data_IF_105002158199
#
_entry.id   IF_105002158199
#
_cell.length_a   1.000
_cell.length_b   1.000
_cell.length_c   1.000
_cell.angle_alpha   90.00
_cell.angle_beta   90.00
_cell.angle_gamma   90.00
#
_symmetry.space_group_name_H-M   'P 1'
#
loop_
_entity.id
_entity.type
_entity.pdbx_description
1 polymer ?
#
# COMPACT_ATOMS: atom_id res chain seq x y z
N UNK A 1 5.99 37.25 -8.86
CA UNK A 1 5.05 36.67 -10.32
C UNK A 1 3.78 36.07 -9.30
N UNK A 2 2.86 36.32 -9.08
CA UNK A 2 1.72 35.40 -8.81
C UNK A 2 1.05 34.81 -9.66
N UNK A 3 1.39 33.51 -9.97
CA UNK A 3 0.94 32.86 -10.69
C UNK A 3 -0.19 32.32 -10.28
N UNK A 4 -1.65 32.20 -11.48
CA UNK A 4 -2.60 31.59 -10.42
C UNK A 4 -2.75 30.18 -10.58
N UNK A 5 -2.84 28.91 -10.01
CA UNK A 5 -2.01 28.02 -9.10
C UNK A 5 -2.46 27.02 -10.34
N UNK A 6 -4.18 26.98 -10.50
CA UNK A 6 -4.96 26.03 -11.54
C UNK A 6 -4.04 26.17 -13.14
N UNK A 7 -3.55 27.70 -13.58
CA UNK A 7 -2.86 27.69 -15.16
C UNK A 7 -1.84 27.25 -14.90
N UNK A 8 -1.08 26.90 -13.69
CA UNK A 8 0.28 26.40 -13.61
C UNK A 8 0.33 25.09 -13.95
N UNK A 9 -0.23 23.96 -13.49
CA UNK A 9 -0.38 22.11 -13.99
C UNK A 9 -0.95 22.13 -15.15
N UNK A 10 -1.70 23.37 -15.68
CA UNK A 10 -2.23 23.22 -17.25
C UNK A 10 -1.37 23.64 -17.79
N UNK A 11 -0.45 24.68 -17.54
CA UNK A 11 0.74 25.11 -18.39
C UNK A 11 1.87 24.54 -18.39
N UNK A 12 2.44 23.62 -17.21
CA UNK A 12 3.20 22.08 -17.23
C UNK A 12 2.61 21.20 -18.43
N UNK A 13 1.49 20.97 -18.06
CA UNK A 13 0.41 19.72 -19.38
C UNK A 13 0.70 20.07 -20.88
N UNK A 14 0.79 21.18 -20.83
CA UNK A 14 0.91 22.45 -22.14
C UNK A 14 2.13 21.83 -22.67
N UNK A 15 3.21 22.34 -21.77
CA UNK A 15 5.12 21.77 -22.28
C UNK A 15 4.97 20.44 -22.46
N UNK A 16 4.22 19.75 -21.71
CA UNK A 16 4.89 18.26 -21.68
C UNK A 16 4.42 17.60 -23.41
N UNK A 17 2.95 17.98 -23.69
CA UNK A 17 2.48 17.49 -24.79
C UNK A 17 3.06 18.18 -25.72
N UNK A 18 3.68 19.23 -25.94
CA UNK A 18 4.61 19.54 -26.97
C UNK A 18 6.02 18.82 -27.19
N UNK A 19 6.44 18.14 -26.02
CA UNK A 19 7.59 17.04 -25.89
C UNK A 19 7.17 16.01 -26.34
N UNK A 20 5.91 15.41 -25.90
CA UNK A 20 5.11 14.12 -25.81
C UNK A 20 3.87 14.16 -26.21
N UNK A 21 4.11 14.69 -27.96
CA UNK A 21 2.51 15.13 -28.42
C UNK A 21 1.55 13.83 -28.50
N UNK A 22 2.14 11.90 -28.97
CA UNK A 22 1.39 11.01 -28.58
C UNK A 22 1.31 10.40 -27.71
N UNK A 23 1.56 11.23 -26.26
CA UNK A 23 1.40 10.17 -24.72
C UNK A 23 0.30 10.76 -24.25
N UNK A 24 -0.66 10.15 -23.23
CA UNK A 24 -1.55 10.39 -22.92
C UNK A 24 -1.10 11.28 -21.65
N UNK A 25 -1.50 12.25 -21.39
CA UNK A 25 -1.20 13.15 -20.12
C UNK A 25 -2.68 13.76 -19.70
N UNK A 26 -2.73 13.44 -18.19
CA UNK A 26 -3.63 14.08 -17.52
C UNK A 26 -3.19 14.93 -16.32
N UNK A 27 -4.31 15.81 -15.80
CA UNK A 27 -3.77 16.21 -14.85
C UNK A 27 -4.41 15.82 -13.36
N UNK A 28 -3.77 15.60 -12.43
CA UNK A 28 -4.67 14.72 -11.51
C UNK A 28 -3.84 15.31 -9.79
N UNK A 29 -4.77 16.35 -9.30
CA UNK A 29 -4.45 17.13 -7.90
C UNK A 29 -3.68 18.47 -8.10
N UNK A 30 -2.57 17.70 -8.04
CA UNK A 30 -1.09 18.34 -7.66
C UNK A 30 -0.80 17.76 -8.55
N UNK A 31 -0.59 16.94 -9.38
CA UNK A 31 0.35 16.70 -10.47
C UNK A 31 -0.47 16.22 -11.92
N UNK A 32 0.85 16.27 -12.71
CA UNK A 32 0.63 16.17 -14.15
C UNK A 32 1.14 14.66 -14.47
N UNK A 33 0.07 12.98 -14.36
CA UNK A 33 0.14 12.52 -14.98
C UNK A 33 0.92 11.91 -16.21
N UNK A 34 1.58 11.16 -16.45
CA UNK A 34 2.19 10.59 -17.78
C UNK A 34 1.86 9.30 -18.19
N UNK A 35 1.36 8.40 -19.25
CA UNK A 35 0.55 7.36 -19.06
C UNK A 35 1.54 6.92 -20.18
N UNK A 36 2.08 5.99 -19.66
CA UNK A 36 3.34 5.16 -20.80
C UNK A 36 2.47 3.57 -21.11
N UNK A 37 3.35 2.51 -21.92
CA UNK A 37 2.74 1.62 -22.08
C UNK A 37 2.52 0.39 -20.99
N UNK A 38 3.50 0.83 -20.10
CA UNK A 38 3.71 -0.17 -19.46
C UNK A 38 3.77 0.66 -17.70
N UNK A 39 3.68 2.03 -17.42
CA UNK A 39 3.80 2.59 -16.19
C UNK A 39 2.97 3.81 -16.52
N UNK A 40 2.65 4.47 -15.56
CA UNK A 40 2.41 6.18 -15.26
C UNK A 40 3.60 6.44 -14.49
N UNK A 41 4.00 8.10 -14.69
CA UNK A 41 4.95 9.06 -14.05
C UNK A 41 3.62 10.27 -13.89
N UNK A 42 3.69 10.44 -12.42
CA UNK A 42 3.24 11.38 -11.26
C UNK A 42 4.20 12.37 -11.31
N UNK A 43 4.01 13.52 -12.51
CA UNK A 43 5.11 14.60 -12.35
C UNK A 43 4.43 15.65 -11.49
N UNK A 44 4.85 16.40 -10.39
CA UNK A 44 4.68 17.19 -9.37
C UNK A 44 5.36 18.24 -9.51
N UNK A 45 5.07 19.05 -10.50
CA UNK A 45 6.00 20.25 -10.66
C UNK A 45 6.09 21.09 -9.38
N UNK A 46 7.32 21.86 -9.11
CA UNK A 46 7.59 22.50 -7.54
C UNK A 46 8.67 23.45 -8.00
N UNK A 47 8.50 24.47 -7.23
CA UNK A 47 9.67 25.21 -6.80
C UNK A 47 10.31 24.86 -5.44
N UNK A 48 11.80 24.95 -5.34
CA UNK A 48 12.35 24.87 -4.45
C UNK A 48 12.57 26.47 -3.70
N UNK A 49 12.15 26.77 -2.53
CA UNK A 49 12.20 27.55 -1.46
C UNK A 49 13.74 27.85 -0.56
N UNK A 50 13.79 29.07 -0.23
CA UNK A 50 15.29 29.35 0.32
C UNK A 50 15.73 28.26 1.54
N UNK A 51 14.99 27.86 2.46
CA UNK A 51 14.72 26.72 3.22
C UNK A 51 15.31 25.25 2.97
N UNK A 52 15.26 25.13 1.86
CA UNK A 52 15.33 24.12 1.28
C UNK A 52 13.93 23.23 0.91
N UNK A 53 13.23 23.45 1.32
CA UNK A 53 11.90 23.06 1.31
C UNK A 53 11.13 23.31 -0.23
N UNK A 54 10.07 22.55 -0.82
CA UNK A 54 9.47 22.45 -1.91
C UNK A 54 8.08 23.17 -1.98
N UNK A 55 7.43 23.89 -3.00
CA UNK A 55 6.23 24.29 -2.93
C UNK A 55 5.56 24.07 -4.17
N UNK A 56 4.10 23.74 -4.34
CA UNK A 56 4.00 22.91 -4.87
C UNK A 56 2.32 23.12 -5.11
N UNK A 57 1.62 23.35 -6.33
CA UNK A 57 0.19 23.40 -6.64
C UNK A 57 -0.49 22.15 -6.23
N UNK A 58 -1.49 22.80 -5.73
CA UNK A 58 -2.41 21.68 -5.59
C UNK A 58 -4.13 22.43 -6.22
N UNK A 59 -4.54 21.83 -7.50
CA UNK A 59 -5.69 21.99 -7.89
C UNK A 59 -7.11 22.09 -6.78
N UNK A 60 -7.46 20.99 -6.12
CA UNK A 60 -8.21 20.57 -5.43
C UNK A 60 -9.16 21.73 -4.63
N UNK A 61 -10.34 21.85 -4.37
CA UNK A 61 -10.99 22.98 -3.34
C UNK A 61 -10.86 23.95 -3.97
N UNK A 62 -10.37 24.84 -5.40
CA UNK A 62 -10.63 26.38 -5.53
C UNK A 62 -8.68 26.41 -5.54
N UNK A 63 -8.23 25.55 -5.54
CA UNK A 63 -6.85 25.36 -5.77
C UNK A 63 -5.82 26.29 -4.70
N UNK A 64 -4.87 25.40 -3.94
CA UNK A 64 -4.11 26.13 -3.28
C UNK A 64 -2.27 26.23 -3.21
N UNK A 65 -1.63 26.73 -2.70
CA UNK A 65 -0.27 26.51 -2.58
C UNK A 65 0.09 25.27 -1.26
N UNK A 66 0.79 24.47 -1.66
CA UNK A 66 1.22 23.70 -0.30
C UNK A 66 2.50 23.36 -0.41
N UNK A 67 3.63 23.37 0.78
CA UNK A 67 4.84 22.77 1.18
C UNK A 67 4.86 21.58 1.38
N UNK A 68 6.37 20.77 0.92
CA UNK A 68 6.29 19.97 1.87
C UNK A 68 8.31 19.67 1.76
N UNK A 69 9.20 18.73 2.82
CA UNK A 69 10.30 19.13 2.76
C UNK A 69 10.92 17.52 2.50
N UNK A 70 10.52 17.01 1.36
CA UNK A 70 10.86 15.76 0.41
C UNK A 70 12.20 15.21 0.90
N UNK A 71 12.91 15.94 0.86
CA UNK A 71 14.32 16.22 1.22
C UNK A 71 14.79 15.41 2.70
N UNK A 72 14.36 15.85 3.46
CA UNK A 72 14.93 15.74 4.74
C UNK A 72 14.10 14.08 4.82
N UNK A 73 13.22 13.75 4.33
CA UNK A 73 12.31 12.40 4.65
C UNK A 73 13.55 11.34 4.08
N UNK A 74 13.71 11.76 2.65
CA UNK A 74 14.98 11.08 2.18
C UNK A 74 16.07 11.05 2.94
N UNK A 75 16.81 11.91 3.57
CA UNK A 75 17.87 11.81 4.11
C UNK A 75 17.37 11.10 5.64
N UNK A 76 16.84 11.37 6.16
CA UNK A 76 16.30 10.40 7.40
C UNK A 76 16.16 8.64 6.71
N UNK A 77 15.38 8.46 6.03
CA UNK A 77 15.53 7.45 5.02
C UNK A 77 16.82 6.51 5.07
N UNK A 78 17.80 7.00 4.42
CA UNK A 78 19.06 7.20 3.72
C UNK A 78 20.01 6.90 4.97
N UNK A 79 19.86 7.50 5.83
CA UNK A 79 20.68 7.14 7.17
C UNK A 79 20.26 5.72 7.52
N UNK A 80 18.59 5.74 7.94
CA UNK A 80 18.17 4.73 8.43
C UNK A 80 18.72 3.08 7.71
N UNK A 81 18.48 3.25 6.66
CA UNK A 81 19.14 2.24 5.52
C UNK A 81 20.49 1.81 5.77
N UNK A 82 21.16 2.93 6.02
CA UNK A 82 22.78 2.60 6.07
C UNK A 82 23.31 2.01 7.28
N UNK A 83 22.14 2.57 8.34
CA UNK A 83 22.36 2.31 9.99
C UNK A 83 22.01 1.00 10.19
N UNK A 84 20.93 0.36 9.58
CA UNK A 84 20.24 -0.79 9.99
C UNK A 84 20.61 -1.85 8.98
N UNK A 85 22.21 -1.76 7.78
CA UNK A 85 22.62 -2.42 7.03
C UNK A 85 21.20 -2.90 5.93
N UNK A 86 20.46 -2.02 5.64
CA UNK A 86 19.35 -2.04 4.98
C UNK A 86 17.95 -2.65 5.15
N UNK A 87 18.18 -3.31 6.18
CA UNK A 87 17.10 -4.06 7.37
C UNK A 87 15.75 -3.42 7.08
N UNK A 88 15.77 -1.78 7.61
CA UNK A 88 14.93 -0.71 7.72
C UNK A 88 14.04 -0.90 6.31
N UNK A 89 14.87 -1.08 4.95
CA UNK A 89 14.24 -1.06 4.12
C UNK A 89 13.79 -2.21 3.52
N UNK A 90 14.16 -3.16 3.37
CA UNK A 90 13.28 -4.61 4.02
C UNK A 90 12.63 -4.77 4.29
N UNK A 91 12.37 -4.00 5.64
CA UNK A 91 11.38 -4.60 6.37
C UNK A 91 9.80 -3.46 6.05
N UNK A 92 10.48 -2.41 5.65
CA UNK A 92 9.42 -1.49 4.76
C UNK A 92 8.69 -2.56 3.18
N UNK A 93 9.61 -3.01 2.86
CA UNK A 93 8.67 -3.96 1.79
C UNK A 93 7.73 -5.35 1.81
N UNK A 94 8.49 -5.98 3.22
CA UNK A 94 7.55 -6.95 3.72
C UNK A 94 6.70 -6.32 4.17
N UNK A 95 6.02 -5.05 4.73
CA UNK A 95 4.87 -4.50 5.04
C UNK A 95 4.13 -4.14 4.10
N UNK A 96 5.03 -3.68 2.83
CA UNK A 96 4.04 -3.77 1.64
C UNK A 96 3.54 -4.95 0.98
N UNK A 97 4.48 -5.95 0.73
CA UNK A 97 4.00 -7.57 0.79
C UNK A 97 2.80 -7.57 2.04
N UNK A 98 2.97 -7.78 3.03
CA UNK A 98 1.71 -8.06 3.71
C UNK A 98 0.49 -7.58 3.43
N UNK A 99 0.54 -6.20 3.30
CA UNK A 99 -0.43 -5.17 2.64
C UNK A 99 -1.16 -5.74 1.64
N UNK A 100 -0.56 -5.83 0.51
CA UNK A 100 -1.11 -6.45 -0.45
C UNK A 100 -1.23 -7.88 -0.31
N UNK A 101 -0.99 -8.60 -0.27
CA UNK A 101 -1.64 -9.97 0.18
C UNK A 101 -2.55 -10.27 1.16
N UNK A 102 -3.05 -9.86 2.21
CA UNK A 102 -4.12 -9.51 3.05
C UNK A 102 -5.39 -8.65 2.37
N UNK A 103 -5.14 -7.95 1.65
CA UNK A 103 -5.85 -6.95 1.15
C UNK A 103 -6.28 -6.02 1.58
N UNK A 104 -5.48 -5.21 1.65
CA UNK A 104 -6.09 -3.74 2.73
C UNK A 104 -5.39 -2.59 2.32
N UNK A 105 -5.66 -1.09 2.33
CA UNK A 105 -5.03 -0.01 2.00
C UNK A 105 -4.14 0.09 3.12
N UNK A 106 -2.98 0.88 2.70
CA UNK A 106 -1.85 1.57 3.96
C UNK A 106 -0.79 2.63 3.15
N UNK A 107 -0.79 3.84 3.28
CA UNK A 107 -0.05 4.54 3.12
C UNK A 107 1.79 4.47 2.42
N UNK A 108 1.99 4.20 1.93
CA UNK A 108 3.41 3.89 1.87
C UNK A 108 4.26 4.81 2.78
N UNK A 109 4.17 5.88 2.70
CA UNK A 109 5.11 7.19 3.83
C UNK A 109 4.27 6.70 5.16
N UNK A 110 3.09 6.03 5.48
CA UNK A 110 2.69 5.41 6.72
C UNK A 110 3.58 4.45 7.23
N UNK A 111 4.07 3.76 6.07
CA UNK A 111 4.72 2.36 6.20
C UNK A 111 5.95 2.87 6.75
N UNK A 112 6.50 3.58 6.28
CA UNK A 112 8.12 4.06 6.23
C UNK A 112 8.08 4.46 7.44
N UNK A 113 7.42 5.72 7.73
CA UNK A 113 6.97 6.19 9.11
C UNK A 113 7.29 5.37 10.17
N UNK A 114 6.14 4.04 10.22
CA UNK A 114 5.78 3.34 11.72
C UNK A 114 7.12 2.34 11.83
N UNK A 115 7.77 2.26 10.64
CA UNK A 115 8.74 1.02 10.45
C UNK A 115 9.93 1.84 11.12
N UNK A 116 10.41 2.74 10.73
CA UNK A 116 11.26 3.93 11.49
C UNK A 116 10.94 3.93 13.00
N UNK A 117 9.94 4.08 13.23
CA UNK A 117 9.59 4.39 14.84
C UNK A 117 9.49 3.07 15.48
N UNK A 118 9.35 1.88 14.58
CA UNK A 118 9.77 0.51 15.18
C UNK A 118 11.10 0.38 15.67
N UNK A 119 12.45 0.66 14.40
CA UNK A 119 13.67 0.72 14.65
C UNK A 119 14.76 1.25 15.83
N UNK A 120 13.59 2.53 15.82
CA UNK A 120 14.01 3.34 16.51
C UNK A 120 13.80 3.00 18.25
N UNK A 121 12.22 2.37 18.46
CA UNK A 121 12.03 1.23 19.66
C UNK A 121 12.81 0.53 20.40
N UNK A 122 13.41 -0.17 19.04
CA UNK A 122 13.83 -1.64 18.94
C UNK A 122 15.53 -1.51 18.87
N UNK A 123 16.16 -1.01 18.88
CA UNK A 123 17.20 -0.55 18.07
C UNK A 123 18.32 -1.60 18.27
N UNK A 124 18.24 -2.96 18.97
CA UNK A 124 18.80 -4.29 18.94
C UNK A 124 18.68 -4.40 17.36
N UNK A 125 17.38 -4.29 16.48
CA UNK A 125 17.34 -4.96 15.46
C UNK A 125 18.26 -4.03 14.49
N UNK A 126 19.13 -3.03 14.77
CA UNK A 126 20.06 -2.25 14.19
C UNK A 126 21.37 -2.92 13.55
N UNK A 127 21.34 -4.31 14.40
CA UNK A 127 22.36 -5.08 13.68
C UNK A 127 21.65 -5.94 13.48
N UNK A 128 20.27 -6.26 13.06
CA UNK A 128 19.95 -7.71 12.99
C UNK A 128 20.65 -8.69 11.50
N UNK A 129 20.29 -10.23 11.74
CA UNK A 129 20.61 -10.93 10.41
C UNK A 129 19.19 -11.27 10.10
N UNK A 130 19.19 -12.32 9.06
CA UNK A 130 18.23 -12.91 8.12
C UNK A 130 17.68 -13.65 9.42
N UNK A 131 18.20 -14.49 10.23
CA UNK A 131 18.47 -15.65 11.01
C UNK A 131 17.35 -14.77 12.30
N UNK A 132 17.35 -13.77 12.45
CA UNK A 132 16.46 -12.62 13.67
C UNK A 132 14.95 -12.70 12.66
N UNK A 133 14.68 -12.66 11.93
CA UNK A 133 13.55 -12.22 10.95
C UNK A 133 12.31 -12.64 11.79
N UNK A 134 11.94 -14.22 11.89
CA UNK A 134 10.80 -14.17 12.53
C UNK A 134 10.99 -13.93 13.90
N UNK A 135 11.92 -13.38 14.79
CA UNK A 135 11.64 -12.74 16.28
C UNK A 135 11.12 -11.30 15.62
N UNK A 136 12.10 -10.41 14.81
CA UNK A 136 12.02 -9.39 14.39
C UNK A 136 10.25 -8.69 13.59
N UNK A 137 10.03 -9.50 13.57
CA UNK A 137 8.37 -9.78 11.78
C UNK A 137 7.64 -9.75 13.70
N UNK A 138 7.49 -10.59 14.53
CA UNK A 138 6.80 -11.00 15.86
C UNK A 138 6.83 -9.57 16.56
N UNK A 139 8.11 -9.22 17.27
CA UNK A 139 7.60 -8.02 17.51
C UNK A 139 7.37 -6.50 16.65
N UNK A 140 7.72 -6.77 15.44
CA UNK A 140 6.86 -5.51 14.61
C UNK A 140 5.68 -5.63 14.68
N UNK A 141 4.68 -6.72 14.50
CA UNK A 141 3.17 -7.14 14.86
C UNK A 141 2.94 -6.83 16.07
N UNK A 142 3.49 -7.23 16.79
CA UNK A 142 3.52 -7.11 18.40
C UNK A 142 3.30 -5.25 18.53
N UNK A 143 4.18 -4.75 18.36
CA UNK A 143 4.14 -2.99 18.03
C UNK A 143 3.16 -2.53 17.26
N UNK A 144 2.75 -3.47 15.92
CA UNK A 144 1.48 -2.70 15.28
C UNK A 144 0.40 -2.84 15.56
N UNK A 145 0.18 -3.76 16.07
CA UNK A 145 -0.82 -3.93 17.32
C UNK A 145 -1.40 -3.09 18.29
N UNK A 146 -0.23 -2.95 19.11
CA UNK A 146 -0.50 -1.92 20.38
C UNK A 146 -0.71 -0.32 20.06
N UNK A 147 -0.37 -0.19 18.42
CA UNK A 147 -1.10 1.37 18.09
C UNK A 147 -2.47 1.85 18.36
N UNK A 148 -2.82 3.05 18.60
CA UNK A 148 -4.03 3.33 18.62
C UNK A 148 -5.02 3.71 17.18
N UNK A 149 -5.54 2.43 16.80
CA UNK A 149 -6.37 2.85 15.64
C UNK A 149 -7.14 3.69 15.43
N UNK A 150 -7.68 4.70 16.26
CA UNK A 150 -8.10 5.67 15.88
C UNK A 150 -7.31 6.74 16.54
N UNK A 151 -6.00 6.72 15.91
CA UNK A 151 -5.11 8.29 15.78
C UNK A 151 -5.10 8.79 14.92
N UNK A 152 -5.40 10.22 14.61
CA UNK A 152 -5.48 11.07 13.57
C UNK A 152 -4.67 10.61 12.35
N UNK A 153 -3.36 11.06 13.19
CA UNK A 153 -1.85 11.13 12.27
C UNK A 153 -0.79 10.43 12.90
N UNK A 154 0.43 10.36 12.32
CA UNK A 154 1.49 9.77 12.55
C UNK A 154 2.74 11.51 12.04
N UNK A 155 3.86 11.46 12.76
CA UNK A 155 4.60 12.52 12.02
C UNK A 155 5.69 11.42 11.24
N UNK A 156 5.95 12.17 10.56
CA UNK A 156 6.89 11.40 9.24
C UNK A 156 7.92 11.60 9.95
N UNK A 157 8.82 10.13 9.65
CA UNK A 157 10.90 10.44 9.74
C UNK A 157 11.20 11.65 8.54
N UNK A 158 11.97 12.00 9.51
CA UNK A 158 12.84 13.72 9.25
C UNK A 158 11.89 14.92 8.48
N UNK A 159 10.48 15.02 7.96
CA UNK A 159 9.91 16.09 7.94
C UNK A 159 8.84 16.81 9.17
N UNK A 160 8.83 15.62 9.78
CA UNK A 160 7.64 15.93 10.72
C UNK A 160 6.13 16.02 10.04
N UNK A 161 6.50 16.05 8.45
CA UNK A 161 4.75 16.12 8.28
C UNK A 161 3.63 15.50 8.58
N UNK A 162 2.06 15.75 8.92
CA UNK A 162 1.33 14.98 9.18
C UNK A 162 0.64 13.87 8.06
N UNK A 163 0.96 12.37 8.64
CA UNK A 163 0.93 11.37 7.80
C UNK A 163 -0.69 10.83 8.55
N UNK A 164 -1.53 11.33 7.53
CA UNK A 164 -2.97 10.52 8.02
C UNK A 164 -3.65 9.41 8.06
N UNK A 165 -3.81 8.62 9.25
CA UNK A 165 -3.94 7.44 9.79
C UNK A 165 -5.69 7.28 8.43
N UNK A 166 -5.67 6.35 7.82
CA UNK A 166 -7.00 5.55 6.73
C UNK A 166 -7.44 4.56 7.51
N UNK A 167 -8.15 4.40 8.46
CA UNK A 167 -9.17 4.38 9.60
C UNK A 167 -8.34 2.69 10.18
N UNK A 168 -7.28 2.92 10.24
CA UNK A 168 -6.58 2.21 11.57
C UNK A 168 -6.77 0.28 11.20
N UNK A 169 -7.37 -0.19 10.12
CA UNK A 169 -7.44 -1.52 9.67
C UNK A 169 -5.82 -2.32 9.52
N UNK A 170 -4.83 -1.70 9.48
CA UNK A 170 -3.17 -2.18 9.68
C UNK A 170 -3.34 -3.11 11.45
N UNK A 171 -3.70 -1.91 11.95
CA UNK A 171 -3.62 -2.66 13.94
C UNK A 171 -4.52 -3.71 13.96
N UNK A 172 -5.50 -4.36 13.48
CA UNK A 172 -6.16 -5.32 13.89
C UNK A 172 -6.03 -6.64 12.94
N UNK A 173 -5.07 -6.15 11.49
CA UNK A 173 -4.89 -7.03 11.04
C UNK A 173 -2.91 -7.40 11.36
N UNK A 174 -2.87 -6.72 12.18
CA UNK A 174 -1.28 -6.42 12.84
C UNK A 174 -1.74 -7.93 13.97
N UNK A 175 -2.84 -7.32 14.62
CA UNK A 175 -3.28 -8.63 15.41
C UNK A 175 -3.81 -10.37 15.33
N UNK A 176 -3.63 -10.12 13.71
CA UNK A 176 -4.09 -11.63 13.63
C UNK A 176 -3.01 -11.78 13.01
N UNK A 177 -2.05 -11.21 12.15
CA UNK A 177 -0.38 -11.16 12.04
C UNK A 177 0.27 -12.33 12.94
N UNK A 178 -0.05 -11.33 14.24
CA UNK A 178 1.02 -11.71 15.50
C UNK A 178 0.22 -12.90 16.08
N UNK A 179 -0.49 -12.86 15.95
CA UNK A 179 -1.76 -14.38 16.63
C UNK A 179 -0.71 -15.72 15.86
N UNK A 180 -0.54 -15.90 14.86
CA UNK A 180 0.02 -16.55 14.29
C UNK A 180 1.14 -16.82 14.19
N UNK A 181 2.25 -15.70 14.76
CA UNK A 181 3.73 -16.20 14.76
C UNK A 181 4.04 -15.98 16.55
N UNK A 182 3.04 -15.53 17.07
CA UNK A 182 3.71 -15.52 18.59
C UNK A 182 4.26 -16.74 19.61
N UNK A 183 3.61 -17.70 19.17
CA UNK A 183 4.03 -18.71 19.69
C UNK A 183 4.78 -19.88 18.78
N UNK A 184 5.62 -19.52 17.52
CA UNK A 184 6.38 -20.16 16.73
C UNK A 184 8.05 -19.10 17.22
N UNK A 185 8.94 -20.30 17.16
CA UNK A 185 10.32 -20.56 17.05
C UNK A 185 10.92 -20.66 15.64
N UNK A 186 12.02 -20.41 15.34
CA UNK A 186 12.81 -21.11 14.23
C UNK A 186 12.42 -22.60 13.65
N UNK A 187 12.58 -23.29 15.41
CA UNK A 187 12.50 -24.81 15.03
C UNK A 187 11.18 -25.57 14.83
N UNK A 188 10.08 -24.52 15.14
CA UNK A 188 8.81 -25.04 14.96
C UNK A 188 8.53 -25.50 13.12
N UNK A 189 7.34 -26.38 13.60
CA UNK A 189 7.18 -26.64 12.41
C UNK A 189 6.36 -25.90 11.40
N UNK A 190 6.08 -25.91 10.06
CA UNK A 190 5.47 -24.82 9.88
C UNK A 190 5.19 -23.50 9.19
N UNK A 191 6.37 -23.19 10.04
CA UNK A 191 7.23 -21.75 10.39
C UNK A 191 6.55 -20.82 8.75
N UNK A 192 7.50 -21.92 7.73
CA UNK A 192 7.77 -21.15 6.11
C UNK A 192 6.03 -21.11 6.00
N UNK A 193 4.98 -22.00 5.99
CA UNK A 193 3.84 -21.51 5.69
C UNK A 193 2.98 -20.72 6.22
N UNK A 194 3.09 -20.63 7.46
CA UNK A 194 2.80 -18.96 8.56
C UNK A 194 3.05 -18.24 7.81
N UNK A 195 4.43 -17.53 7.68
CA UNK A 195 4.96 -16.73 6.91
C UNK A 195 4.36 -16.60 5.34
N UNK A 196 4.26 -17.72 4.64
CA UNK A 196 3.13 -17.42 3.62
C UNK A 196 1.81 -17.21 3.57
N UNK A 197 1.50 -17.46 4.39
CA UNK A 197 -0.22 -17.02 4.72
C UNK A 197 -0.48 -15.73 5.36
N UNK A 198 1.01 -15.20 5.93
CA UNK A 198 0.96 -13.69 6.12
C UNK A 198 1.32 -12.63 4.90
N UNK A 199 2.59 -13.09 4.28
CA UNK A 199 2.82 -12.54 3.23
C UNK A 199 2.59 -12.68 1.66
N UNK A 200 2.31 -13.94 1.67
CA UNK A 200 2.29 -14.42 0.46
C UNK A 200 3.12 -15.52 -0.16
N UNK A 201 2.88 -16.91 -1.28
CA UNK A 201 3.49 -17.63 -1.67
C UNK A 201 5.19 -17.23 -1.89
N UNK A 202 5.27 -16.07 -2.58
CA UNK A 202 6.75 -15.47 -2.88
C UNK A 202 7.44 -15.20 -1.88
N UNK A 203 6.90 -15.21 -0.07
CA UNK A 203 7.56 -15.32 0.81
C UNK A 203 8.98 -16.61 0.45
N UNK A 204 10.41 -16.38 0.46
CA UNK A 204 11.53 -17.21 0.57
C UNK A 204 10.84 -18.47 1.80
N UNK A 205 11.28 -19.84 0.92
CA UNK A 205 11.15 -20.99 1.89
C UNK A 205 12.62 -21.55 2.13
N UNK A 206 13.10 -22.05 3.34
CA UNK A 206 14.21 -22.90 2.75
C UNK A 206 14.09 -24.01 2.11
N UNK A 207 15.67 -23.88 1.36
CA UNK A 207 16.17 -25.18 -0.16
C UNK A 207 15.92 -26.15 0.04
N UNK A 208 15.87 -26.84 1.63
CA UNK A 208 15.20 -28.16 1.64
C UNK A 208 14.30 -28.40 1.52
N UNK A 209 12.92 -27.33 1.89
CA UNK A 209 11.42 -27.89 2.13
C UNK A 209 11.39 -27.43 0.15
N UNK A 210 11.69 -26.58 -0.58
CA UNK A 210 12.03 -26.70 -1.60
C UNK A 210 12.34 -27.62 -2.48
N UNK A 211 13.69 -28.80 -2.52
CA UNK A 211 13.75 -29.53 -3.32
C UNK A 211 12.73 -30.65 -2.86
N UNK A 212 12.08 -31.05 -1.52
CA UNK A 212 11.60 -32.23 -1.47
C UNK A 212 10.07 -31.84 -2.06
N UNK A 213 9.46 -30.80 -2.12
CA UNK A 213 8.42 -30.05 -2.97
C UNK A 213 8.50 -30.28 -4.48
N UNK A 214 9.49 -29.96 -5.29
CA UNK A 214 10.36 -30.08 -6.40
C UNK A 214 10.31 -31.73 -6.51
N UNK A 215 10.87 -32.38 -5.90
CA UNK A 215 10.68 -33.50 -5.69
C UNK A 215 9.55 -34.79 -5.73
N UNK A 216 8.61 -33.92 -4.84
CA UNK A 216 7.12 -34.64 -5.51
C UNK A 216 6.19 -34.15 -5.88
N UNK A 217 6.74 -33.33 -6.81
CA UNK A 217 6.17 -32.84 -7.86
C UNK A 217 6.31 -33.22 -9.15
N UNK A 218 8.08 -33.42 -9.01
CA UNK A 218 8.44 -34.32 -10.63
C UNK A 218 8.10 -36.12 -10.37
N UNK A 219 8.02 -36.27 -9.56
CA UNK A 219 6.88 -37.48 -9.98
C UNK A 219 5.94 -37.66 -10.29
N UNK A 220 4.91 -36.52 -10.45
CA UNK A 220 3.36 -36.46 -11.53
C UNK A 220 4.00 -35.10 -12.25
N UNK A 221 4.56 -35.89 -14.22
CA UNK A 221 4.11 -35.12 -15.16
C UNK A 221 3.18 -34.43 -15.32
N UNK A 222 2.83 -33.23 -14.71
CA UNK A 222 1.79 -32.33 -14.80
C UNK A 222 2.42 -30.91 -15.12
N UNK A 223 1.91 -30.55 -16.74
CA UNK A 223 2.26 -29.02 -17.06
C UNK A 223 1.60 -28.13 -16.24
N UNK A 224 2.28 -27.55 -15.01
CA UNK A 224 1.44 -26.35 -14.21
C UNK A 224 1.47 -25.08 -15.20
N UNK A 225 0.25 -24.66 -15.51
CA UNK A 225 -0.48 -23.78 -16.66
C UNK A 225 -0.98 -22.87 -15.83
N UNK A 226 -1.27 -22.85 -14.29
CA UNK A 226 -1.65 -22.15 -13.46
C UNK A 226 -1.20 -20.68 -13.47
N UNK A 227 -2.10 -19.76 -13.92
CA UNK A 227 -1.71 -18.39 -13.92
C UNK A 227 -1.98 -17.87 -12.60
N UNK A 228 -1.51 -17.18 -12.02
CA UNK A 228 -1.65 -16.45 -10.80
C UNK A 228 -1.97 -14.94 -11.32
N UNK A 229 -3.00 -13.96 -10.75
CA UNK A 229 -3.26 -12.72 -11.02
C UNK A 229 -1.37 -11.95 -10.78
N UNK A 230 -1.16 -12.51 -9.61
CA UNK A 230 0.08 -11.75 -8.38
C UNK A 230 1.38 -11.61 -9.71
N UNK A 231 1.70 -13.36 -10.16
CA UNK A 231 2.36 -13.51 -11.41
C UNK A 231 2.17 -12.69 -12.78
N UNK A 232 1.32 -12.40 -12.84
CA UNK A 232 0.78 -11.32 -14.58
C UNK A 232 0.75 -10.17 -13.87
N UNK A 233 0.50 -9.46 -12.88
CA UNK A 233 0.47 -8.12 -12.48
C UNK A 233 1.41 -7.75 -11.59
N UNK A 234 1.67 -6.56 -11.46
CA UNK A 234 2.02 -6.08 -10.02
C UNK A 234 1.25 -5.80 -8.95
N UNK A 235 0.94 -6.07 -8.01
CA UNK A 235 -0.34 -5.62 -7.14
C UNK A 235 0.56 -4.29 -5.96
N UNK A 236 -0.63 -3.05 -6.16
CA UNK A 236 -0.11 -2.45 -5.06
C UNK A 236 -1.75 -2.25 -4.50
N UNK A 237 -2.24 -2.07 -3.62
CA UNK A 237 -3.22 -1.69 -2.74
C UNK A 237 -3.50 0.06 -2.63
N UNK A 238 -3.92 0.77 -2.93
CA UNK A 238 -4.17 2.15 -3.45
C UNK A 238 -5.33 2.84 -2.51
N UNK A 239 -6.52 1.35 -2.76
CA UNK A 239 -7.72 2.22 -2.54
C UNK A 239 -8.51 1.35 -1.62
N UNK A 240 -9.86 1.67 -1.41
CA UNK A 240 -10.38 0.95 -0.94
C UNK A 240 -11.55 0.43 -1.69
N UNK A 241 -12.04 -0.77 -2.40
CA UNK A 241 -13.11 -0.44 -3.29
C UNK A 241 -14.22 -1.57 -2.56
N UNK A 242 -15.71 -0.70 -2.83
CA UNK A 242 -17.10 -1.17 -2.60
C UNK A 242 -17.33 -1.38 -3.88
N UNK A 243 -18.21 -3.20 -4.04
CA UNK A 243 -18.83 -3.05 -4.58
C UNK A 243 -20.16 -2.76 -3.97
N UNK A 244 -21.59 -2.51 -5.31
CA UNK A 244 -22.44 -1.95 -4.80
C UNK A 244 -23.34 -2.91 -6.02
N UNK A 245 -24.57 -2.84 -6.09
CA UNK A 245 -25.43 -3.39 -7.09
C UNK A 245 -26.67 -2.80 -7.17
N UNK A 246 -27.07 -2.24 -8.20
CA UNK A 246 -28.77 -1.61 -8.30
C UNK A 246 -29.69 -2.64 -8.88
N UNK A 247 -30.85 -2.46 -8.02
CA UNK A 247 -31.61 -3.99 -8.33
C UNK A 247 -32.76 -3.03 -8.76
N UNK A 248 -33.35 -2.94 -10.04
CA UNK A 248 -34.64 -3.08 -10.79
C UNK A 248 -35.55 -4.27 -11.10
N UNK A 249 -36.73 -4.42 -9.92
CA UNK A 249 -37.59 -5.62 -9.71
C UNK A 249 -39.23 -5.18 -10.23
N UNK A 250 -39.82 -5.80 -10.66
CA UNK A 250 -41.29 -4.92 -10.91
C UNK A 250 -41.80 -4.98 -10.35
N UNK A 251 -42.91 -3.65 -9.85
CA UNK A 251 -43.59 -3.52 -8.84
C UNK A 251 -42.54 -2.51 -7.49
N UNK A 252 -41.57 -2.33 -7.67
CA UNK A 252 -40.36 -1.81 -6.85
C UNK A 252 -40.07 -0.30 -7.67
N UNK A 253 -39.59 0.16 -6.62
CA UNK A 253 -38.87 1.55 -7.45
C UNK A 253 -37.13 1.47 -6.86
N UNK A 254 -36.41 1.19 -7.99
CA UNK A 254 -35.18 1.10 -7.76
C UNK A 254 -34.11 1.37 -6.95
N UNK A 255 -33.69 0.58 -6.59
CA UNK A 255 -32.76 1.05 -4.92
C UNK A 255 -31.52 -0.06 -4.87
N UNK A 256 -30.71 0.71 -4.15
CA UNK A 256 -29.43 -0.18 -3.97
C UNK A 256 -29.80 -1.66 -3.31
N UNK A 257 -29.28 -2.69 -3.55
CA UNK A 257 -29.46 -4.00 -2.70
C UNK A 257 -28.61 -3.81 -1.41
N UNK A 258 -28.00 -2.99 -1.01
CA UNK A 258 -27.75 -2.75 0.42
C UNK A 258 -28.68 -2.30 1.10
N UNK A 259 -30.05 -1.27 0.48
CA UNK A 259 -30.67 -0.92 1.13
C UNK A 259 -31.82 -1.95 1.42
N UNK A 260 -31.87 -3.08 0.50
CA UNK A 260 -32.65 -3.89 0.75
C UNK A 260 -32.65 -4.90 1.64
N UNK A 261 -31.12 -5.14 1.85
CA UNK A 261 -31.04 -5.64 2.78
C UNK A 261 -30.57 -5.37 3.92
N UNK A 262 -30.32 -4.07 4.05
CA UNK A 262 -31.33 -3.12 5.84
C UNK A 262 -32.27 -3.45 5.98
N UNK A 263 -33.12 -2.82 4.90
CA UNK A 263 -34.65 -3.08 5.03
C UNK A 263 -34.89 -4.12 4.63
N UNK A 264 -34.63 -5.60 5.33
CA UNK A 264 -35.23 -7.27 5.09
C UNK A 264 -35.89 -6.98 3.95
N UNK A 265 -36.04 -6.31 2.69
CA UNK A 265 -36.82 -6.83 1.61
C UNK A 265 -36.22 -7.74 0.87
N UNK A 266 -37.44 -8.58 0.30
CA UNK A 266 -36.96 -9.26 -0.57
C UNK A 266 -36.79 -9.29 -1.79
N UNK A 267 -35.52 -9.77 -2.62
CA UNK A 267 -35.17 -10.33 -3.90
C UNK A 267 -35.76 -11.13 -4.72
N UNK A 268 -36.75 -10.41 -5.69
CA UNK A 268 -37.41 -11.32 -6.20
C UNK A 268 -37.20 -11.60 -7.33
N UNK A 269 -37.61 -12.85 -7.79
CA UNK A 269 -37.12 -13.56 -9.22
C UNK A 269 -37.32 -12.50 -10.72
N UNK A 270 -36.87 -12.82 -11.60
CA UNK A 270 -36.88 -11.66 -12.58
C UNK A 270 -36.22 -10.69 -12.52
N UNK A 271 -35.46 -10.15 -11.24
CA UNK A 271 -34.94 -8.92 -11.34
C UNK A 271 -33.61 -8.25 -12.37
N UNK A 272 -33.77 -7.21 -12.71
CA UNK A 272 -32.16 -6.83 -13.04
C UNK A 272 -31.16 -6.42 -11.97
N UNK A 273 -29.93 -6.75 -12.08
CA UNK A 273 -29.08 -6.33 -11.20
C UNK A 273 -27.53 -5.87 -11.89
N UNK A 274 -27.66 -3.91 -11.31
CA UNK A 274 -26.50 -3.64 -12.23
C UNK A 274 -25.27 -3.35 -10.86
N UNK A 275 -24.17 -4.04 -11.10
CA UNK A 275 -22.94 -3.75 -10.26
C UNK A 275 -22.23 -3.03 -10.75
N UNK A 276 -21.79 -2.46 -9.24
CA UNK A 276 -20.51 -0.95 -9.98
C UNK A 276 -19.80 -0.98 -9.03
N UNK A 277 -18.26 -0.23 -9.14
CA UNK A 277 -18.01 -0.37 -7.62
C UNK A 277 -17.68 1.19 -7.93
N UNK A 278 -17.38 1.17 -6.02
CA UNK A 278 -17.38 2.46 -5.84
C UNK A 278 -16.04 2.99 -4.58
N UNK A 279 -15.09 3.72 -5.06
CA UNK A 279 -14.02 3.81 -4.80
C UNK A 279 -13.79 5.30 -3.87
N UNK A 280 -13.26 4.50 -2.32
CA UNK A 280 -12.94 4.88 -1.07
C UNK A 280 -11.52 5.50 -0.16
#
# INVERSE_FOLDING_TARGET
MEWPKKNYLKRSKKELQKRYPNTELRGDGQVVVITFNNYEVELCPAFEESDGSFTYPDSNNGGKWKRTDSLVEMGESEYMIDHTSQHFKYVCQIVRAWKNHIGFKMGGLLIDTLVHKFFKKYPDYYNATFDDYLVLLKDLFYYLKGLNKDQKYWFALGSNQRVYNKGGKFVNKADDAYALLKDLDKDSEGVSEKLQEIFGKSFPIPESITKSEHMAYASFHVSDSEQFIHNLFPVDIKFNVRIDCEVKQNGFRETLLRVLLREKKPLLPNKNLTFFYIFK
#
